data_IF_694932218845
#
_entry.id   IF_694932218845
#
_cell.length_a   1.000
_cell.length_b   1.000
_cell.length_c   1.000
_cell.angle_alpha   90.00
_cell.angle_beta   90.00
_cell.angle_gamma   90.00
#
_symmetry.space_group_name_H-M   'P 1'
#
loop_
_entity.id
_entity.type
_entity.pdbx_description
1 polymer ?
#
# COMPACT_ATOMS: atom_id res chain seq x y z
N UNK A 1 -21.36 13.55 15.68
CA UNK A 1 -19.67 13.24 14.77
C UNK A 1 -19.03 13.98 14.18
N UNK A 2 -17.96 14.50 14.24
CA UNK A 2 -17.51 16.19 13.58
C UNK A 2 -17.24 15.22 12.44
N UNK A 3 -18.01 15.36 11.57
CA UNK A 3 -17.86 15.29 9.60
C UNK A 3 -15.90 15.69 9.40
N UNK A 4 -15.60 14.91 8.91
CA UNK A 4 -13.89 15.69 8.76
C UNK A 4 -14.24 16.95 7.75
N UNK A 5 -12.93 17.39 7.28
CA UNK A 5 -13.26 18.90 6.47
C UNK A 5 -13.80 18.08 5.31
N UNK A 6 -14.56 18.58 4.75
CA UNK A 6 -14.37 18.33 2.97
C UNK A 6 -13.58 18.27 2.03
N UNK A 7 -12.74 19.24 2.09
CA UNK A 7 -11.21 19.20 1.36
C UNK A 7 -10.80 17.80 1.79
N UNK A 8 -11.18 17.34 2.50
CA UNK A 8 -10.21 15.99 3.03
C UNK A 8 -11.09 14.27 2.41
N UNK A 9 -12.56 14.54 2.16
CA UNK A 9 -13.31 14.06 2.38
C UNK A 9 -13.19 13.77 0.10
N UNK A 10 -13.07 14.52 -0.30
CA UNK A 10 -12.61 14.96 -1.92
C UNK A 10 -11.52 14.30 -1.99
N UNK A 11 -10.41 14.63 -1.10
CA UNK A 11 -9.38 13.99 -1.59
C UNK A 11 -9.12 12.72 -1.48
N UNK A 12 -9.67 11.96 -0.38
CA UNK A 12 -9.96 10.71 -0.13
C UNK A 12 -10.77 9.93 -1.49
N UNK A 13 -12.11 10.75 -1.77
CA UNK A 13 -12.89 10.23 -3.01
C UNK A 13 -12.11 10.01 -4.37
N UNK A 14 -11.34 10.96 -4.60
CA UNK A 14 -10.47 11.10 -5.71
C UNK A 14 -8.99 9.99 -5.93
N UNK A 15 -8.82 9.40 -4.59
CA UNK A 15 -7.89 8.63 -4.25
C UNK A 15 -8.74 7.35 -4.52
N UNK A 16 -9.79 7.05 -3.87
CA UNK A 16 -10.19 5.94 -4.26
C UNK A 16 -10.92 5.48 -5.20
N UNK A 17 -11.39 6.57 -6.15
CA UNK A 17 -11.84 6.66 -7.50
C UNK A 17 -10.10 5.96 -8.68
N UNK A 18 -9.54 6.60 -8.17
CA UNK A 18 -8.14 6.00 -8.58
C UNK A 18 -7.66 4.76 -8.71
N UNK A 19 -7.92 4.19 -7.37
CA UNK A 19 -7.64 3.16 -7.32
C UNK A 19 -8.29 2.12 -7.57
N UNK A 20 -9.65 2.25 -7.75
CA UNK A 20 -10.90 1.38 -8.43
C UNK A 20 -10.40 1.78 -9.73
N UNK A 21 -9.84 2.62 -10.79
CA UNK A 21 -9.97 2.31 -12.22
C UNK A 21 -8.63 2.44 -12.65
N UNK A 22 -7.09 2.59 -11.52
CA UNK A 22 -5.76 2.51 -12.14
C UNK A 22 -5.33 1.08 -12.04
N UNK A 23 -5.01 0.09 -12.82
CA UNK A 23 -4.65 -1.42 -13.59
C UNK A 23 -3.07 -1.49 -13.37
N UNK A 24 -2.18 -0.83 -12.94
CA UNK A 24 -0.80 -0.41 -13.28
C UNK A 24 -0.15 -1.37 -13.11
N UNK A 25 0.03 -2.18 -12.34
CA UNK A 25 0.63 -3.62 -12.03
C UNK A 25 0.10 -4.37 -10.77
N UNK A 26 0.61 -5.72 -10.40
CA UNK A 26 0.23 -6.62 -9.17
C UNK A 26 0.96 -5.75 -8.00
N UNK A 27 0.22 -5.55 -7.43
CA UNK A 27 0.53 -4.65 -6.18
C UNK A 27 -0.18 -5.59 -4.90
N UNK A 28 0.54 -5.59 -3.66
CA UNK A 28 0.79 -6.00 -2.38
C UNK A 28 -0.48 -6.12 -1.94
N UNK A 29 -0.74 -4.34 -1.85
CA UNK A 29 -2.28 -4.17 -1.20
C UNK A 29 -2.16 -4.08 -0.31
N UNK A 30 -0.82 -4.36 0.80
CA UNK A 30 -1.09 -3.97 2.81
C UNK A 30 0.47 -4.05 3.10
N UNK A 31 1.00 -3.68 1.84
CA UNK A 31 2.88 -3.67 2.27
C UNK A 31 3.21 -2.67 3.30
N UNK A 32 2.73 -2.37 4.31
CA UNK A 32 3.04 -2.17 5.57
C UNK A 32 4.80 -2.87 6.31
N UNK A 33 5.29 -2.17 7.45
CA UNK A 33 6.43 -2.64 7.63
C UNK A 33 6.56 -3.89 8.36
N UNK A 34 5.30 -4.44 8.88
CA UNK A 34 5.09 -5.42 9.52
C UNK A 34 4.93 -6.75 8.37
N UNK A 35 4.74 -6.77 6.94
CA UNK A 35 4.72 -7.26 5.86
C UNK A 35 6.31 -7.59 5.46
N UNK A 36 7.25 -7.01 5.84
CA UNK A 36 8.74 -6.92 5.90
C UNK A 36 9.70 -7.90 6.53
N UNK A 37 10.07 -9.29 5.99
CA UNK A 37 11.31 -9.94 6.79
C UNK A 37 12.50 -9.14 6.57
N UNK A 38 13.40 -8.50 7.51
CA UNK A 38 14.99 -8.60 7.72
C UNK A 38 15.62 -9.24 7.39
N UNK A 39 16.32 -9.93 6.77
CA UNK A 39 17.93 -10.79 7.32
C UNK A 39 18.61 -10.42 8.99
N UNK A 40 19.14 -10.93 9.48
CA UNK A 40 19.53 -10.96 10.97
C UNK A 40 20.89 -10.03 10.20
N UNK A 41 21.46 -9.23 11.44
CA UNK A 41 22.32 -8.23 11.20
C UNK A 41 23.78 -8.89 11.27
N UNK A 42 23.78 -10.45 11.05
CA UNK A 42 25.10 -11.40 10.89
C UNK A 42 25.49 -12.06 9.35
N UNK A 43 23.85 -11.56 8.71
CA UNK A 43 24.02 -12.18 7.49
C UNK A 43 23.81 -11.11 6.83
N UNK A 44 24.32 -11.45 5.28
CA UNK A 44 24.07 -10.73 3.98
C UNK A 44 22.69 -9.90 4.04
N UNK A 45 22.50 -8.27 3.92
CA UNK A 45 21.72 -7.92 3.91
C UNK A 45 20.54 -8.63 3.11
N UNK A 46 19.49 -8.62 3.24
CA UNK A 46 18.18 -9.19 2.68
C UNK A 46 16.95 -8.79 3.10
N UNK A 47 15.88 -7.99 2.40
CA UNK A 47 14.31 -7.86 2.69
C UNK A 47 13.65 -8.73 1.72
N UNK A 48 12.50 -9.17 2.29
CA UNK A 48 11.48 -10.40 1.55
C UNK A 48 10.31 -9.87 2.16
N UNK A 49 9.43 -9.72 1.30
CA UNK A 49 7.90 -9.26 1.51
C UNK A 49 7.26 -10.43 1.20
N UNK A 50 6.40 -10.47 2.76
CA UNK A 50 5.36 -11.74 2.91
C UNK A 50 3.88 -11.21 2.65
N UNK A 51 3.10 -12.48 3.03
CA UNK A 51 1.61 -11.86 2.80
C UNK A 51 0.98 -11.25 2.09
N UNK A 52 1.03 -11.97 0.53
CA UNK A 52 0.30 -11.51 -0.08
C UNK A 52 -0.83 -11.91 -0.26
N UNK A 53 -2.02 -11.99 0.62
CA UNK A 53 -3.26 -12.39 0.91
C UNK A 53 -4.37 -11.38 -0.32
N UNK A 54 -3.59 -10.16 -0.06
CA UNK A 54 -4.38 -9.15 -0.90
C UNK A 54 -4.11 -8.54 -2.02
N UNK A 55 -3.08 -8.98 -2.80
CA UNK A 55 -2.23 -9.17 -3.60
C UNK A 55 -3.59 -8.38 -5.20
N UNK A 56 -3.71 -7.48 -5.46
CA UNK A 56 -4.75 -7.22 -6.93
C UNK A 56 -3.78 -6.67 -8.02
N UNK A 57 -4.66 -6.52 -8.50
CA UNK A 57 -3.71 -5.53 -10.02
C UNK A 57 -4.16 -4.09 -9.28
N UNK A 58 -3.65 -3.10 -9.71
CA UNK A 58 -3.58 -1.73 -8.65
C UNK A 58 -2.75 -0.47 -8.81
N UNK A 59 -3.26 0.33 -8.33
CA UNK A 59 -2.31 1.74 -8.80
C UNK A 59 -0.19 1.43 -7.67
N UNK A 60 0.74 1.78 -8.67
CA UNK A 60 1.85 1.33 -7.80
C UNK A 60 2.29 2.23 -7.05
N UNK A 61 1.60 3.43 -6.77
CA UNK A 61 1.36 4.12 -5.57
C UNK A 61 0.79 3.64 -4.22
N UNK A 62 0.29 3.26 -4.82
CA UNK A 62 -0.93 2.60 -3.10
C UNK A 62 0.34 1.43 -2.42
N UNK A 63 1.16 0.79 -2.37
CA UNK A 63 2.05 -0.11 -1.74
C UNK A 63 3.19 0.80 -1.27
N UNK A 64 3.65 1.98 -2.09
CA UNK A 64 4.66 3.21 -1.83
C UNK A 64 4.09 4.01 -0.72
N UNK A 65 2.84 4.39 -0.78
CA UNK A 65 1.85 4.92 0.08
C UNK A 65 2.04 4.46 1.08
N UNK A 66 1.44 2.92 1.57
CA UNK A 66 1.16 2.20 2.77
C UNK A 66 2.66 2.11 3.67
N UNK A 67 3.71 1.60 2.83
CA UNK A 67 5.45 1.33 3.43
C UNK A 67 5.77 2.73 4.49
#
# INVERSE_FOLDING_TARGET
MPGGSAAVQDAVAELAEGYCSHKQCLIHNDLHTGNLLLSPKDCAPAISCIDWEFAAYGPIAFDLGCL
#
